data_IF_682485135194
#
_entry.id   IF_682485135194
#
_cell.length_a   1.000
_cell.length_b   1.000
_cell.length_c   1.000
_cell.angle_alpha   90.00
_cell.angle_beta   90.00
_cell.angle_gamma   90.00
#
_symmetry.space_group_name_H-M   'P 1'
#
loop_
_entity.id
_entity.type
_entity.pdbx_description
1 polymer ?
#
# COMPACT_ATOMS: atom_id res chain seq x y z
N UNK A 1 -7.47 30.81 -2.23
CA UNK A 1 -7.61 30.17 -1.24
C UNK A 1 -6.15 29.33 -0.31
N UNK A 2 -5.76 30.21 0.49
CA UNK A 2 -4.47 29.66 1.36
C UNK A 2 -4.63 28.41 1.64
N UNK A 3 -3.43 27.07 0.84
CA UNK A 3 -2.72 25.92 1.55
C UNK A 3 -3.03 25.60 2.48
N UNK A 4 -2.84 26.28 3.54
CA UNK A 4 -3.06 25.55 4.83
C UNK A 4 -4.44 26.10 5.43
N UNK A 5 -5.80 27.16 4.97
CA UNK A 5 -6.71 26.43 5.28
C UNK A 5 -7.66 25.42 4.19
N UNK A 6 -6.90 24.85 3.14
CA UNK A 6 -7.42 24.16 2.89
C UNK A 6 -6.98 22.50 3.65
N UNK A 7 -5.88 22.79 3.71
CA UNK A 7 -5.11 21.44 4.49
C UNK A 7 -6.09 21.36 6.16
N UNK A 8 -6.23 22.06 6.31
CA UNK A 8 -7.01 22.49 7.54
C UNK A 8 -8.58 21.77 7.32
N UNK A 9 -8.50 22.25 6.93
CA UNK A 9 -10.26 21.99 6.01
C UNK A 9 -10.02 20.75 5.72
N UNK A 10 -9.16 19.76 5.15
CA UNK A 10 -9.50 18.35 4.81
C UNK A 10 -8.73 17.36 5.99
N UNK A 11 -8.19 18.05 7.26
CA UNK A 11 -7.65 17.26 8.55
C UNK A 11 -8.96 17.37 9.42
N UNK A 12 -9.88 18.16 9.37
CA UNK A 12 -10.56 18.36 10.03
C UNK A 12 -12.32 17.66 9.85
N UNK A 13 -12.13 16.94 8.66
CA UNK A 13 -13.14 16.62 7.70
C UNK A 13 -13.37 14.79 8.40
N UNK A 14 -14.44 14.32 8.97
CA UNK A 14 -14.54 12.84 9.66
C UNK A 14 -14.18 11.94 8.77
N UNK A 15 -14.88 12.24 7.27
CA UNK A 15 -14.57 11.39 6.17
C UNK A 15 -12.86 10.75 5.85
N UNK A 16 -12.62 12.18 6.07
CA UNK A 16 -10.92 11.96 5.76
C UNK A 16 -10.58 11.04 6.67
N UNK A 17 -10.78 11.01 8.02
CA UNK A 17 -10.13 10.33 9.16
C UNK A 17 -10.49 8.43 8.78
N UNK A 18 -11.85 8.31 8.18
CA UNK A 18 -12.33 7.40 7.73
C UNK A 18 -11.18 6.79 6.93
N UNK A 19 -11.36 7.39 5.70
CA UNK A 19 -10.45 7.18 4.43
C UNK A 19 -9.43 6.97 4.76
N UNK A 20 -8.51 7.55 5.32
CA UNK A 20 -7.08 7.19 5.48
C UNK A 20 -6.77 6.23 6.35
N UNK A 21 -7.65 6.06 7.63
CA UNK A 21 -7.84 4.52 8.55
C UNK A 21 -7.72 3.20 7.59
N UNK A 22 -9.05 3.15 6.78
CA UNK A 22 -9.00 1.92 5.92
C UNK A 22 -7.78 1.97 4.69
N UNK A 23 -7.50 3.01 4.46
CA UNK A 23 -6.92 3.06 3.13
C UNK A 23 -5.32 2.41 3.60
N UNK A 24 -5.10 2.91 4.80
CA UNK A 24 -3.84 2.68 5.18
C UNK A 24 -3.90 1.25 6.10
N UNK A 25 -4.80 0.40 6.52
CA UNK A 25 -5.17 -0.88 6.36
C UNK A 25 -4.76 -1.78 5.75
N UNK A 26 -5.56 -1.80 4.64
CA UNK A 26 -5.71 -2.41 2.91
C UNK A 26 -3.81 -2.37 2.67
N UNK A 27 -3.66 -0.72 2.40
CA UNK A 27 -2.61 -0.60 1.97
C UNK A 27 -1.75 -1.39 2.59
N UNK A 28 -1.65 -1.37 3.82
CA UNK A 28 -0.05 -1.68 4.87
C UNK A 28 -0.26 -3.60 4.46
N UNK A 29 -1.56 -3.97 4.31
CA UNK A 29 -1.51 -5.51 4.49
C UNK A 29 -1.09 -6.02 2.86
N UNK A 30 -1.19 -5.10 1.59
CA UNK A 30 -1.18 -5.15 0.29
C UNK A 30 0.33 -5.16 0.45
N UNK A 31 0.77 -3.80 0.92
CA UNK A 31 2.25 -3.44 0.77
C UNK A 31 3.12 -4.55 1.52
N UNK A 32 2.26 -4.82 3.05
CA UNK A 32 3.11 -5.71 3.33
C UNK A 32 3.89 -6.93 2.95
N UNK A 33 2.48 -7.73 2.19
CA UNK A 33 2.76 -8.70 1.34
C UNK A 33 3.51 -8.77 0.63
N UNK A 34 3.54 -7.68 -0.32
CA UNK A 34 4.32 -7.14 -1.11
C UNK A 34 5.78 -7.31 -1.19
N UNK A 35 6.22 -6.32 -0.05
CA UNK A 35 6.76 -6.09 1.35
C UNK A 35 8.18 -7.34 1.52
N UNK A 36 7.25 -8.58 2.02
CA UNK A 36 7.72 -9.95 2.61
C UNK A 36 8.47 -10.09 1.40
N UNK A 37 7.85 -10.92 0.28
CA UNK A 37 8.36 -11.67 -1.03
C UNK A 37 9.32 -10.65 -1.70
N UNK A 38 9.28 -9.36 -1.92
CA UNK A 38 10.32 -8.55 -2.57
C UNK A 38 11.46 -8.68 -1.62
N UNK A 39 11.67 -8.23 -0.51
CA UNK A 39 12.24 -8.60 0.53
C UNK A 39 13.31 -9.73 0.85
N UNK A 40 12.05 -11.05 0.71
CA UNK A 40 12.91 -11.76 0.90
C UNK A 40 13.87 -12.50 -0.44
N UNK A 41 13.19 -12.14 -1.44
CA UNK A 41 13.95 -12.17 -2.54
C UNK A 41 15.46 -11.50 -2.93
N UNK A 42 14.94 -10.24 -2.33
CA UNK A 42 16.29 -9.58 -2.33
C UNK A 42 17.56 -9.53 -1.21
N UNK A 43 16.93 -10.41 -0.18
CA UNK A 43 17.35 -10.53 1.21
C UNK A 43 18.56 -11.42 0.85
N UNK A 44 18.18 -12.95 -0.13
CA UNK A 44 18.81 -13.84 -0.46
C UNK A 44 19.46 -13.34 -1.35
N UNK A 45 19.85 -12.50 -2.59
CA UNK A 45 20.82 -12.26 -3.43
C UNK A 45 21.37 -11.19 -2.98
N UNK A 46 21.09 -10.56 -2.23
CA UNK A 46 22.57 -9.52 -1.22
C UNK A 46 23.06 -9.67 -0.38
N UNK A 47 22.40 -10.83 0.45
CA UNK A 47 22.94 -11.73 1.56
C UNK A 47 23.10 -10.67 2.70
N UNK A 48 21.88 -9.93 2.86
CA UNK A 48 21.96 -8.56 3.91
C UNK A 48 22.65 -8.84 5.42
N UNK A 49 22.66 -10.51 5.80
CA UNK A 49 23.52 -10.50 6.91
C UNK A 49 24.65 -11.54 6.23
N UNK A 50 26.23 -10.91 6.15
CA UNK A 50 27.26 -11.86 5.90
C UNK A 50 27.28 -12.61 6.54
N UNK A 51 27.45 -12.86 8.09
CA UNK A 51 27.76 -13.91 9.49
C UNK A 51 26.56 -14.03 9.74
N UNK A 52 25.50 -14.35 9.14
CA UNK A 52 24.12 -15.65 9.33
C UNK A 52 24.47 -16.94 8.99
N UNK A 53 24.38 -17.86 9.87
CA UNK A 53 24.88 -19.34 9.65
C UNK A 53 23.92 -19.78 8.97
N UNK A 54 24.01 -20.44 8.06
CA UNK A 54 23.37 -21.34 6.79
C UNK A 54 21.77 -21.97 7.45
N UNK A 55 22.45 -22.46 9.20
CA UNK A 55 22.16 -23.19 9.70
C UNK A 55 20.83 -22.93 10.73
N UNK A 56 19.67 -22.65 10.91
CA UNK A 56 18.70 -22.51 12.07
C UNK A 56 18.65 -23.87 13.09
N UNK A 57 19.05 -23.55 14.16
CA UNK A 57 18.96 -24.50 15.12
C UNK A 57 19.46 -26.15 14.80
N UNK A 58 20.73 -25.73 14.40
CA UNK A 58 21.65 -27.29 13.37
C UNK A 58 21.60 -27.45 12.68
N UNK A 59 19.63 -27.50 11.77
CA UNK A 59 19.71 -27.70 10.62
C UNK A 59 20.02 -27.35 9.51
N UNK A 60 20.44 -27.63 8.67
CA UNK A 60 20.52 -27.02 7.39
C UNK A 60 19.36 -26.85 6.47
N UNK A 61 18.88 -25.59 6.47
CA UNK A 61 17.44 -25.32 5.94
C UNK A 61 18.30 -24.68 4.34
N UNK A 62 18.08 -25.47 3.68
CA UNK A 62 18.38 -26.07 2.40
C UNK A 62 17.82 -25.03 1.18
N UNK A 63 16.45 -24.54 1.55
CA UNK A 63 15.41 -24.06 1.26
C UNK A 63 15.78 -22.16 1.42
N UNK A 64 15.82 -21.95 2.46
CA UNK A 64 15.18 -20.34 3.39
C UNK A 64 16.44 -20.31 3.82
N UNK A 65 17.17 -19.22 3.47
CA UNK A 65 18.37 -18.51 4.15
C UNK A 65 18.00 -17.93 4.98
N UNK A 66 18.89 -17.57 6.09
CA UNK A 66 18.68 -15.94 6.97
C UNK A 66 18.50 -15.18 6.54
N UNK A 67 19.22 -15.07 5.27
CA UNK A 67 19.60 -13.74 4.40
C UNK A 67 17.94 -13.50 4.13
N UNK A 68 17.36 -14.43 3.60
CA UNK A 68 15.87 -14.31 3.32
C UNK A 68 14.54 -13.74 3.92
N UNK A 69 14.89 -14.43 5.34
CA UNK A 69 14.04 -14.25 6.21
C UNK A 69 14.29 -12.99 7.23
N UNK A 70 15.49 -12.39 7.06
CA UNK A 70 16.04 -10.69 7.53
C UNK A 70 15.41 -9.97 6.80
N UNK A 71 15.63 -10.57 5.62
CA UNK A 71 14.87 -9.62 4.37
C UNK A 71 13.58 -9.50 3.81
N UNK A 72 13.11 -10.56 3.97
CA UNK A 72 11.57 -10.59 4.35
C UNK A 72 10.87 -10.05 5.36
N UNK A 73 11.40 -9.68 6.50
CA UNK A 73 11.00 -8.50 7.85
C UNK A 73 11.35 -7.68 7.43
N UNK A 74 12.27 -7.16 6.96
CA UNK A 74 12.67 -5.58 6.87
C UNK A 74 12.01 -5.34 5.75
N UNK A 75 12.06 -6.14 4.47
CA UNK A 75 10.27 -5.57 3.49
C UNK A 75 9.13 -6.08 3.70
N UNK A 76 8.49 -6.74 4.76
CA UNK A 76 7.49 -6.50 5.64
C UNK A 76 7.02 -5.01 6.14
N UNK A 77 8.18 -4.74 6.66
CA UNK A 77 7.80 -3.49 8.14
C UNK A 77 7.45 -1.81 6.52
N UNK A 78 8.66 -2.13 6.00
CA UNK A 78 8.83 -0.77 4.78
C UNK A 78 7.66 -0.77 3.67
N UNK A 79 7.51 -2.15 3.38
CA UNK A 79 6.34 -2.61 2.56
C UNK A 79 4.70 -1.95 3.13
N UNK A 80 4.58 -2.46 4.60
CA UNK A 80 3.59 -2.20 5.31
C UNK A 80 3.53 -0.73 5.76
N UNK A 81 4.62 0.26 5.87
CA UNK A 81 4.33 1.41 5.95
C UNK A 81 4.20 2.13 4.56
N UNK A 82 4.93 1.86 3.65
CA UNK A 82 5.23 2.35 2.42
C UNK A 82 3.36 2.46 1.62
N UNK A 83 3.19 1.42 1.57
CA UNK A 83 1.68 0.66 0.74
C UNK A 83 0.38 0.99 1.98
N UNK A 84 0.64 1.49 3.66
CA UNK A 84 -0.38 1.92 3.83
C UNK A 84 -0.54 3.39 4.32
N UNK A 85 0.95 4.26 3.52
CA UNK A 85 0.56 5.79 3.41
C UNK A 85 0.49 5.58 2.29
N UNK A 86 0.58 5.35 1.08
CA UNK A 86 0.04 5.31 -0.11
C UNK A 86 -1.13 5.08 -0.33
N UNK A 87 -1.71 4.35 0.08
CA UNK A 87 -3.02 4.25 -0.51
C UNK A 87 -3.95 4.85 0.23
N UNK A 88 -3.45 5.18 1.84
CA UNK A 88 -4.24 6.36 3.06
C UNK A 88 -4.67 7.11 1.91
N UNK A 89 -3.37 8.03 1.67
CA UNK A 89 -3.57 8.95 0.79
C UNK A 89 -4.27 9.06 -0.59
N UNK A 90 -4.21 7.93 -1.39
CA UNK A 90 -4.36 7.94 -2.10
C UNK A 90 -6.27 7.73 -2.34
N UNK A 91 -6.64 7.11 -1.01
CA UNK A 91 -7.99 6.98 -0.60
C UNK A 91 -8.71 7.98 -0.29
N UNK A 92 -7.99 8.52 0.55
CA UNK A 92 -8.14 10.03 1.01
C UNK A 92 -8.61 11.10 0.03
N UNK A 93 -8.03 11.39 -0.87
CA UNK A 93 -7.56 12.18 -1.95
C UNK A 93 -9.28 11.77 -3.05
N UNK A 94 -9.59 10.57 -2.95
CA UNK A 94 -10.91 10.26 -3.70
C UNK A 94 -11.98 10.45 -3.09
N UNK A 95 -12.23 10.27 -1.57
CA UNK A 95 -12.90 10.17 -0.67
C UNK A 95 -13.49 11.67 -0.81
N UNK A 96 -12.18 12.65 -0.47
CA UNK A 96 -12.67 14.07 -0.69
C UNK A 96 -13.05 14.81 -1.84
N UNK A 97 -12.74 14.11 -2.94
CA UNK A 97 -12.80 14.64 -4.34
C UNK A 97 -14.25 14.55 -4.73
N UNK A 98 -14.96 13.09 -4.23
CA UNK A 98 -16.29 12.84 -4.19
C UNK A 98 -17.66 13.70 -3.98
N UNK A 99 -18.15 14.72 -4.40
CA UNK A 99 -19.11 15.76 -4.47
C UNK A 99 -20.78 14.68 -3.49
N UNK A 100 -20.63 13.57 -3.75
CA UNK A 100 -22.08 13.21 -3.40
C UNK A 100 -22.07 12.52 -1.92
N UNK A 101 -20.50 12.99 -1.18
CA UNK A 101 -20.42 12.35 0.50
C UNK A 101 -20.61 13.10 1.21
N UNK A 102 -21.81 13.17 2.11
CA UNK A 102 -22.13 14.27 2.75
C UNK A 102 -20.41 14.57 3.43
N UNK A 103 -20.80 15.82 3.82
CA UNK A 103 -19.53 16.51 4.64
C UNK A 103 -19.64 16.67 6.31
N UNK A 104 -20.42 16.47 7.01
CA UNK A 104 -20.75 15.25 7.90
C UNK A 104 -21.47 14.39 8.31
N UNK A 105 -20.12 13.77 9.12
CA UNK A 105 -20.35 12.30 9.42
C UNK A 105 -21.65 12.01 10.49
N UNK A 106 -22.49 11.40 10.31
CA UNK A 106 -23.26 10.76 11.05
C UNK A 106 -23.68 9.60 11.33
N UNK A 107 -24.48 9.09 12.27
CA UNK A 107 -24.82 7.68 12.35
C UNK A 107 -24.82 6.87 10.97
N UNK A 108 -26.09 7.60 10.57
CA UNK A 108 -27.17 6.61 9.35
C UNK A 108 -25.86 7.01 8.30
N UNK A 109 -25.16 7.93 8.34
CA UNK A 109 -24.72 7.82 6.86
C UNK A 109 -22.79 7.32 6.79
N UNK A 110 -22.16 7.17 7.89
CA UNK A 110 -20.71 6.81 8.32
C UNK A 110 -20.53 5.52 7.23
N UNK A 111 -22.12 4.40 6.96
CA UNK A 111 -21.30 3.95 6.04
C UNK A 111 -21.24 3.46 4.88
N UNK A 112 -21.98 4.52 4.22
CA UNK A 112 -21.74 5.13 2.82
C UNK A 112 -20.46 5.40 2.43
N UNK A 113 -19.98 6.13 3.31
CA UNK A 113 -18.35 6.55 3.48
C UNK A 113 -17.52 5.48 3.66
N UNK A 114 -17.81 4.99 4.33
CA UNK A 114 -17.36 3.39 4.96
C UNK A 114 -16.45 2.35 3.42
N UNK A 115 -17.84 2.38 2.80
CA UNK A 115 -17.97 1.50 1.94
C UNK A 115 -17.45 2.16 0.62
N UNK A 116 -17.64 3.08 0.55
CA UNK A 116 -16.64 3.59 -0.57
C UNK A 116 -15.60 4.03 -0.30
N UNK A 117 -14.62 4.30 0.62
CA UNK A 117 -13.30 3.94 1.05
C UNK A 117 -12.94 2.64 1.21
N UNK A 118 -13.41 1.91 1.36
CA UNK A 118 -13.16 0.32 1.55
C UNK A 118 -12.96 -0.64 -0.20
N UNK A 119 -14.13 0.23 -1.10
CA UNK A 119 -14.10 -0.27 -2.21
C UNK A 119 -12.59 0.38 -2.96
N UNK A 120 -12.60 1.99 -3.44
CA UNK A 120 -11.26 2.71 -3.27
C UNK A 120 -9.94 1.79 -3.13
N UNK A 121 -9.94 1.73 -2.11
CA UNK A 121 -8.65 0.95 -0.90
C UNK A 121 -8.67 -0.35 -1.76
N UNK A 122 -9.73 -1.22 -2.10
CA UNK A 122 -9.33 -3.40 -2.46
C UNK A 122 -8.98 -2.61 -3.69
N UNK A 123 -9.52 -1.47 -4.72
CA UNK A 123 -9.03 -1.52 -6.17
C UNK A 123 -7.48 -1.05 -5.97
N UNK A 124 -7.06 -0.13 -5.73
CA UNK A 124 -5.49 -0.14 -5.31
C UNK A 124 -4.83 -0.63 -4.77
N UNK A 125 -4.74 -1.39 -3.36
CA UNK A 125 -4.71 -2.82 -3.44
C UNK A 125 -4.37 -4.11 -4.56
N UNK A 126 -5.70 -3.89 -5.18
CA UNK A 126 -5.55 -5.06 -6.40
C UNK A 126 -4.44 -4.42 -7.08
N UNK A 127 -4.35 -3.09 -7.73
CA UNK A 127 -3.14 -2.71 -8.53
C UNK A 127 -1.99 -2.73 -7.97
N UNK A 128 -1.95 -2.56 -6.80
CA UNK A 128 -0.44 -3.06 -5.82
C UNK A 128 -0.22 -4.47 -6.21
N UNK A 129 -0.77 -5.19 -5.83
CA UNK A 129 -0.48 -6.70 -5.89
C UNK A 129 0.01 -7.13 -7.58
N UNK A 130 -1.43 -7.09 -8.22
CA UNK A 130 -1.17 -7.48 -9.78
C UNK A 130 0.39 -6.75 -10.60
N UNK A 131 0.35 -5.47 -9.91
CA UNK A 131 1.33 -4.94 -10.32
C UNK A 131 2.81 -5.71 -9.85
N UNK A 132 3.09 -5.82 -8.45
CA UNK A 132 4.04 -6.88 -8.33
C UNK A 132 4.17 -8.11 -8.74
N UNK A 133 2.80 -8.33 -8.77
CA UNK A 133 3.03 -10.15 -9.60
C UNK A 133 2.99 -10.36 -10.86
N UNK A 134 3.34 -9.00 -11.13
CA UNK A 134 3.54 -8.98 -13.25
C UNK A 134 5.29 -8.68 -13.37
N UNK A 135 5.34 -7.27 -12.02
CA UNK A 135 6.75 -7.29 -12.18
C UNK A 135 7.95 -8.92 -11.84
N UNK A 136 7.47 -9.52 -10.93
CA UNK A 136 7.98 -10.66 -10.16
C UNK A 136 8.28 -11.45 -11.28
N UNK A 137 7.49 -11.46 -12.37
CA UNK A 137 7.32 -12.67 -13.54
C UNK A 137 8.66 -12.33 -14.65
N UNK A 138 9.52 -10.94 -14.26
CA UNK A 138 10.71 -10.77 -14.71
C UNK A 138 11.60 -10.71 -14.37
N UNK A 139 11.66 -10.33 -12.62
CA UNK A 139 12.87 -10.70 -11.48
C UNK A 139 12.05 -10.74 -10.51
N UNK A 140 12.03 -11.51 -10.20
CA UNK A 140 11.70 -11.45 -8.29
C UNK A 140 12.40 -10.92 -7.08
N UNK A 141 12.14 -10.15 -6.20
CA UNK A 141 12.20 -9.43 -5.52
C UNK A 141 12.36 -7.71 -6.10
N UNK A 142 13.26 -7.11 -7.42
CA UNK A 142 13.24 -6.26 -7.74
C UNK A 142 12.38 -5.82 -8.47
N UNK A 143 11.99 -6.91 -9.62
CA UNK A 143 10.75 -7.02 -10.44
C UNK A 143 9.59 -6.86 -9.60
N UNK A 144 8.80 -7.29 -8.39
CA UNK A 144 8.23 -7.10 -7.87
C UNK A 144 7.98 -5.76 -6.73
N UNK A 145 8.71 -5.54 -6.28
CA UNK A 145 8.75 -3.47 -5.89
C UNK A 145 8.63 -3.08 -7.20
N UNK A 146 9.12 -3.00 -8.35
CA UNK A 146 9.09 -2.17 -9.66
C UNK A 146 7.51 -2.52 -9.91
N UNK A 147 7.63 -2.97 -10.11
CA UNK A 147 6.05 -3.48 -10.28
C UNK A 147 4.70 -3.01 -9.57
N UNK A 148 5.00 -3.21 -8.24
CA UNK A 148 4.03 -2.63 -7.64
C UNK A 148 4.31 -1.17 -7.62
N UNK A 149 5.56 -0.60 -7.93
CA UNK A 149 5.52 1.01 -7.78
C UNK A 149 4.74 1.11 -9.20
N UNK A 150 4.83 0.93 -10.23
CA UNK A 150 4.02 1.16 -11.35
C UNK A 150 2.60 0.76 -11.57
N UNK A 151 2.30 -0.18 -10.39
CA UNK A 151 0.70 -0.30 -10.01
C UNK A 151 0.12 0.88 -9.80
N UNK A 152 1.24 1.25 -8.76
CA UNK A 152 0.88 2.53 -7.46
C UNK A 152 0.14 3.69 -8.43
N UNK A 153 1.04 3.91 -9.83
CA UNK A 153 1.41 5.04 -10.58
C UNK A 153 0.34 4.91 -11.48
N UNK A 154 -0.21 3.66 -12.19
CA UNK A 154 -1.10 3.29 -12.84
C UNK A 154 -2.54 3.76 -12.04
N UNK A 155 -2.60 3.26 -10.76
CA UNK A 155 -4.42 3.53 -10.09
C UNK A 155 -4.65 4.79 -9.59
N UNK A 156 -2.76 5.61 -9.99
CA UNK A 156 -3.09 7.68 -9.43
C UNK A 156 -3.36 8.46 -10.45
N UNK A 157 -3.15 7.62 -11.75
CA UNK A 157 -3.41 8.27 -13.39
C UNK A 157 -4.85 7.73 -13.50
N UNK A 158 -5.56 6.59 -13.51
CA UNK A 158 -6.92 6.38 -13.30
C UNK A 158 -7.44 7.42 -12.49
N UNK A 159 -7.38 7.28 -11.30
CA UNK A 159 -7.45 8.33 -10.23
C UNK A 159 -8.02 9.65 -10.24
N UNK A 160 -6.91 10.41 -11.68
CA UNK A 160 -6.71 11.50 -11.77
C UNK A 160 -7.46 11.75 -12.84
N UNK A 161 -7.93 10.67 -13.90
CA UNK A 161 -8.61 10.71 -15.05
C UNK A 161 -10.12 11.01 -14.47
N UNK A 162 -10.28 10.13 -13.81
CA UNK A 162 -12.03 9.51 -13.58
C UNK A 162 -12.47 11.03 -12.69
N UNK A 163 -11.53 11.42 -12.17
CA UNK A 163 -12.00 13.05 -11.66
C UNK A 163 -11.66 13.90 -12.59
N UNK A 164 -11.22 14.36 -13.70
CA UNK A 164 -11.31 15.07 -14.64
C UNK A 164 -12.59 14.51 -15.21
N UNK A 165 -13.16 13.20 -15.96
CA UNK A 165 -13.73 13.15 -16.46
C UNK A 165 -15.09 13.34 -15.92
N UNK A 166 -15.70 13.66 -14.29
CA UNK A 166 -17.02 13.89 -13.70
C UNK A 166 -16.93 15.15 -13.56
N UNK A 167 -16.01 16.66 -14.06
CA UNK A 167 -15.82 17.67 -13.62
C UNK A 167 -16.81 17.84 -15.13
#
# INVERSE_FOLDING_TARGET
>A
MSIFKTIKNIIFNPNVYIAVVIGALLGGVSGGAVGLFSGGFIGRSFKICMDCPNQLLGFNIGIFDLNMVAGAIIGVVIGAALGGAITGLITTFHVYTKPHLPKTVSRDNIHEVLISALWISIEISLGIILGAVIGSLKSPGIGSAVGAFIGIILMLLTAIWENRAKK
#
